data_IF_857123061498
#
_entry.id   IF_857123061498
#
_cell.length_a   1.000
_cell.length_b   1.000
_cell.length_c   1.000
_cell.angle_alpha   90.00
_cell.angle_beta   90.00
_cell.angle_gamma   90.00
#
_symmetry.space_group_name_H-M   'P 1'
#
loop_
_entity.id
_entity.type
_entity.pdbx_description
1 polymer ?
#
# COMPACT_ATOMS: atom_id res chain seq x y z
N UNK A 1 -18.80 4.70 10.99
CA UNK A 1 -17.65 3.47 10.81
C UNK A 1 -16.99 2.72 12.65
N UNK A 2 -16.91 1.64 12.32
CA UNK A 2 -16.30 1.22 13.68
C UNK A 2 -15.05 2.05 13.90
N UNK A 3 -13.92 2.47 15.24
CA UNK A 3 -12.90 2.17 15.06
C UNK A 3 -11.82 0.94 14.62
N UNK A 4 -12.65 0.20 14.55
CA UNK A 4 -11.41 -0.83 14.36
C UNK A 4 -11.68 -1.46 12.74
N UNK A 5 -13.14 -1.14 12.01
CA UNK A 5 -13.02 -0.53 10.65
C UNK A 5 -12.13 0.41 10.25
N UNK A 6 -12.01 1.31 10.55
CA UNK A 6 -11.15 2.54 10.53
C UNK A 6 -9.42 2.27 9.91
N UNK A 7 -9.41 1.18 11.28
CA UNK A 7 -7.63 0.80 11.27
C UNK A 7 -7.57 -0.01 10.15
N UNK A 8 -8.57 -1.04 10.16
CA UNK A 8 -7.93 -2.02 8.98
C UNK A 8 -7.93 -1.41 7.68
N UNK A 9 -9.14 -0.41 7.37
CA UNK A 9 -8.84 0.29 6.15
C UNK A 9 -7.21 0.75 5.86
N UNK A 10 -7.17 1.68 6.60
CA UNK A 10 -6.24 2.48 7.02
C UNK A 10 -4.47 1.09 6.58
N UNK A 11 -4.60 0.19 7.22
CA UNK A 11 -3.42 -0.79 7.04
C UNK A 11 -3.26 -0.89 5.99
N UNK A 12 -4.40 -1.76 5.24
CA UNK A 12 -4.76 -2.23 3.69
C UNK A 12 -4.53 -0.70 2.85
N UNK A 13 -4.84 0.46 2.77
CA UNK A 13 -4.50 1.67 2.15
C UNK A 13 -2.93 1.74 2.48
N UNK A 14 -2.32 1.40 3.33
CA UNK A 14 -0.76 1.78 3.41
C UNK A 14 -0.06 0.59 2.63
N UNK A 15 -0.27 -0.93 2.90
CA UNK A 15 0.31 -2.00 2.38
C UNK A 15 0.29 -1.52 1.09
N UNK A 16 -1.19 -1.34 0.03
CA UNK A 16 -1.07 -1.03 -0.82
C UNK A 16 -0.16 0.11 -1.64
N UNK A 17 0.00 0.74 -1.07
CA UNK A 17 0.80 1.83 -1.34
C UNK A 17 2.43 1.65 -1.18
N UNK A 18 2.84 1.01 0.00
CA UNK A 18 4.25 0.46 -0.20
C UNK A 18 4.51 -0.67 -1.43
N UNK A 19 3.40 -1.25 -1.47
CA UNK A 19 3.52 -2.25 -2.56
C UNK A 19 3.75 -1.33 -4.11
N UNK A 20 2.68 -0.85 -4.48
CA UNK A 20 3.11 0.18 -5.46
C UNK A 20 4.09 0.78 -5.80
N UNK A 21 4.57 1.23 -4.88
CA UNK A 21 5.71 2.35 -4.77
C UNK A 21 6.98 1.36 -4.89
N UNK A 22 7.29 0.30 -4.31
CA UNK A 22 8.33 -0.81 -4.56
C UNK A 22 8.02 -1.66 -6.25
N UNK A 23 6.79 -1.78 -6.59
CA UNK A 23 6.94 -2.21 -8.18
C UNK A 23 7.08 -1.07 -8.84
N UNK A 24 6.95 -0.08 -8.72
CA UNK A 24 7.11 1.15 -9.06
C UNK A 24 8.74 1.08 -9.35
N UNK A 25 9.68 1.25 -8.04
CA UNK A 25 11.07 1.17 -8.18
C UNK A 25 11.79 0.08 -9.47
N UNK A 26 10.94 -1.20 -9.10
CA UNK A 26 11.50 -2.68 -9.93
C UNK A 26 11.67 -2.27 -10.78
N UNK A 27 10.27 -1.52 -11.41
CA UNK A 27 10.03 -1.48 -12.95
C UNK A 27 10.85 -0.37 -13.66
N UNK A 28 11.42 0.44 -12.58
CA UNK A 28 12.18 1.69 -13.25
C UNK A 28 13.70 0.75 -13.33
N UNK A 29 14.17 -0.18 -12.45
CA UNK A 29 15.36 -0.56 -12.58
C UNK A 29 15.10 -1.44 -13.96
N UNK A 30 14.26 -2.30 -14.15
CA UNK A 30 14.26 -3.35 -15.41
C UNK A 30 14.03 -2.81 -17.16
N UNK A 31 13.48 -1.38 -16.48
CA UNK A 31 13.30 -1.19 -18.16
C UNK A 31 14.71 -0.03 -18.52
#
# INVERSE_FOLDING_TARGET
MNPHQVRVVAFVLVVILVLATAASLVDGVLS
#
